data_IF_263941316068
#
_entry.id   IF_263941316068
#
_cell.length_a   1.000
_cell.length_b   1.000
_cell.length_c   1.000
_cell.angle_alpha   90.00
_cell.angle_beta   90.00
_cell.angle_gamma   90.00
#
_symmetry.space_group_name_H-M   'P 1'
#
loop_
_entity.id
_entity.type
_entity.pdbx_description
1 polymer ?
#
# COMPACT_ATOMS: atom_id res chain seq x y z
N UNK A 1 26.65 -2.55 21.17
CA UNK A 1 25.18 -1.82 20.36
C UNK A 1 25.30 -2.65 18.92
N UNK A 2 26.34 -2.44 18.41
CA UNK A 2 25.91 -2.89 16.95
C UNK A 2 24.88 -3.62 16.13
N UNK A 3 24.93 -4.81 17.20
CA UNK A 3 24.27 -6.13 16.45
C UNK A 3 22.69 -5.83 16.64
N UNK A 4 22.37 -4.77 17.64
CA UNK A 4 20.86 -4.63 17.41
C UNK A 4 20.48 -3.56 16.44
N UNK A 5 21.34 -2.61 16.32
CA UNK A 5 21.16 -1.43 15.22
C UNK A 5 20.76 -2.55 13.50
N UNK A 6 21.73 -3.02 13.85
CA UNK A 6 21.69 -4.38 12.37
C UNK A 6 20.20 -4.75 12.24
N UNK A 7 20.22 -5.42 13.02
CA UNK A 7 18.74 -6.32 13.01
C UNK A 7 17.75 -5.60 13.20
N UNK A 8 17.32 -3.76 13.82
CA UNK A 8 16.29 -3.14 13.89
C UNK A 8 16.40 -2.61 12.27
N UNK A 9 17.73 -2.53 11.29
CA UNK A 9 17.82 -1.70 10.24
C UNK A 9 17.09 -3.29 9.15
N UNK A 10 17.51 -4.33 9.18
CA UNK A 10 16.99 -5.40 8.81
C UNK A 10 15.57 -5.80 8.73
N UNK A 11 14.82 -5.57 9.67
CA UNK A 11 13.47 -5.58 9.87
C UNK A 11 12.82 -4.33 9.14
N UNK A 12 13.26 -3.26 8.94
CA UNK A 12 12.66 -2.08 8.59
C UNK A 12 12.65 -2.19 6.79
N UNK A 13 14.20 -3.09 6.51
CA UNK A 13 13.99 -3.29 4.86
C UNK A 13 13.13 -4.27 4.62
N UNK A 14 12.96 -5.19 5.56
CA UNK A 14 12.06 -6.29 4.84
C UNK A 14 10.73 -5.60 5.24
N UNK A 15 10.34 -4.74 6.03
CA UNK A 15 8.68 -4.52 6.24
C UNK A 15 8.98 -3.41 4.60
N UNK A 16 9.51 -2.62 4.42
CA UNK A 16 9.28 -1.47 3.39
C UNK A 16 9.42 -2.35 2.32
N UNK A 17 9.98 -3.83 2.06
CA UNK A 17 9.91 -4.01 0.46
C UNK A 17 8.95 -5.16 0.54
N UNK A 18 8.46 -5.55 1.67
CA UNK A 18 7.17 -6.80 1.72
C UNK A 18 5.90 -5.53 1.37
N UNK A 19 5.86 -4.70 2.24
CA UNK A 19 5.09 -2.88 2.24
C UNK A 19 4.90 -2.84 0.75
N UNK A 20 5.80 -2.58 -0.38
CA UNK A 20 5.67 -1.93 -1.79
C UNK A 20 5.13 -3.32 -2.39
N UNK A 21 5.63 -4.31 -2.18
CA UNK A 21 5.30 -5.79 -3.20
C UNK A 21 3.73 -5.82 -2.91
N UNK A 22 3.35 -5.94 -1.50
CA UNK A 22 1.93 -6.08 -1.31
C UNK A 22 0.66 -5.20 -2.06
N UNK A 23 1.68 -4.29 -1.91
CA UNK A 23 0.71 -2.74 -2.09
C UNK A 23 0.45 -2.63 -3.64
N UNK A 24 2.22 -3.06 -4.63
CA UNK A 24 1.91 -3.10 -5.66
C UNK A 24 0.90 -4.09 -6.21
N UNK A 25 1.05 -5.31 -5.45
CA UNK A 25 0.16 -6.57 -6.53
C UNK A 25 -1.15 -5.85 -6.00
N UNK A 26 -1.85 -5.44 -4.64
CA UNK A 26 -3.17 -5.00 -4.48
C UNK A 26 -3.39 -4.01 -5.30
N UNK A 27 -2.60 -3.34 -6.10
CA UNK A 27 -2.78 -1.84 -6.63
C UNK A 27 -3.14 -2.31 -8.42
N UNK A 28 -2.70 -3.22 -8.39
CA UNK A 28 -3.39 -4.22 -10.30
C UNK A 28 -4.55 -4.50 -10.37
N UNK A 29 -5.39 -4.80 -8.61
CA UNK A 29 -7.02 -5.40 -8.57
C UNK A 29 -7.51 -4.14 -8.43
N UNK A 30 -6.96 -3.02 -7.91
CA UNK A 30 -7.93 -1.69 -8.00
C UNK A 30 -8.56 -1.48 -9.80
N UNK A 31 -9.56 -0.72 -9.70
CA UNK A 31 -10.31 -0.45 -10.66
C UNK A 31 -9.53 0.62 -11.29
N UNK A 32 -9.63 1.05 -12.66
CA UNK A 32 -8.89 2.21 -13.34
C UNK A 32 -9.20 3.54 -13.12
N UNK A 33 -10.25 3.56 -12.92
CA UNK A 33 -11.08 4.66 -12.48
C UNK A 33 -11.07 4.90 -10.88
N UNK A 34 -10.66 4.38 -9.65
CA UNK A 34 -9.76 4.66 -8.92
C UNK A 34 -8.38 5.45 -8.90
N UNK A 35 -7.99 3.88 -9.34
CA UNK A 35 -5.90 4.73 -10.03
C UNK A 35 -6.06 5.61 -10.60
N UNK A 36 -6.85 6.31 -11.42
CA UNK A 36 -6.56 7.84 -12.71
C UNK A 36 -7.65 8.94 -12.24
N UNK A 37 -7.79 8.66 -10.80
CA UNK A 37 -8.64 9.70 -10.09
C UNK A 37 -7.67 10.99 -10.11
N UNK A 38 -8.19 12.35 -10.35
CA UNK A 38 -7.49 13.54 -10.65
C UNK A 38 -7.40 14.55 -9.18
N UNK A 39 -8.05 14.22 -8.16
CA UNK A 39 -7.78 14.60 -6.66
C UNK A 39 -8.13 13.21 -5.76
N UNK A 40 -6.91 13.55 -4.34
CA UNK A 40 -6.98 12.74 -3.69
C UNK A 40 -8.19 12.60 -2.75
N UNK A 41 -9.46 14.02 -2.72
CA UNK A 41 -10.29 13.38 -2.36
C UNK A 41 -11.22 12.26 -3.21
N UNK A 42 -11.83 12.67 -4.57
CA UNK A 42 -12.11 11.55 -5.42
C UNK A 42 -11.60 10.39 -5.41
N UNK A 43 -10.06 9.88 -5.04
CA UNK A 43 -9.46 8.40 -4.57
C UNK A 43 -10.07 8.31 -3.89
N UNK A 44 -9.71 8.80 -2.73
CA UNK A 44 -10.14 8.28 -1.36
C UNK A 44 -11.74 7.72 -1.32
N UNK A 45 -12.54 8.92 -2.15
CA UNK A 45 -14.18 8.73 -1.79
C UNK A 45 -14.19 7.33 -3.12
N UNK A 46 -13.47 6.85 -4.04
CA UNK A 46 -13.97 6.04 -4.95
C UNK A 46 -13.58 4.36 -4.59
N UNK A 47 -12.26 4.46 -3.90
CA UNK A 47 -11.43 3.02 -2.78
C UNK A 47 -12.25 3.17 -1.72
N UNK A 48 -13.41 4.03 -1.15
CA UNK A 48 -13.97 3.64 -0.24
C UNK A 48 -15.22 2.68 -0.53
N UNK A 49 -16.06 3.04 -1.47
CA UNK A 49 -16.87 2.81 -2.13
C UNK A 49 -15.99 1.07 -2.79
N UNK A 50 -15.31 1.14 -3.34
CA UNK A 50 -14.83 -0.29 -3.56
C UNK A 50 -14.65 -1.47 -2.73
N UNK A 51 -13.87 -0.73 -1.49
CA UNK A 51 -13.51 -1.53 -0.51
C UNK A 51 -15.22 -2.08 0.63
N UNK A 52 -16.08 -1.48 0.08
CA UNK A 52 -16.89 -1.55 0.98
C UNK A 52 -17.88 -2.13 0.38
N UNK A 53 -18.11 -2.51 -1.24
CA UNK A 53 -18.66 -3.46 -2.34
C UNK A 53 -17.77 -4.93 -1.75
N UNK A 54 -16.58 -4.86 -1.68
CA UNK A 54 -15.79 -5.97 -1.37
C UNK A 54 -15.75 -6.84 0.01
N UNK A 55 -16.66 -6.09 0.99
CA UNK A 55 -16.93 -6.64 2.64
C UNK A 55 -18.40 -7.47 2.11
#
# INVERSE_FOLDING_TARGET
NGCKLEHRRFHINIRKNFFAVRVAEHWNRLPREVVESPSLETFKTHLDTVLCDLL
#
